data_IF_620697922197
#
_entry.id   IF_620697922197
#
_cell.length_a   1.000
_cell.length_b   1.000
_cell.length_c   1.000
_cell.angle_alpha   90.00
_cell.angle_beta   90.00
_cell.angle_gamma   90.00
#
_symmetry.space_group_name_H-M   'P 1'
#
loop_
_entity.id
_entity.type
_entity.pdbx_description
1 polymer ?
#
# COMPACT_ATOMS: atom_id res chain seq x y z
N UNK A 1 -6.32 -71.57 2.13
CA UNK A 1 -5.37 -70.32 1.47
C UNK A 1 -5.85 -69.26 2.12
N UNK A 2 -5.71 -68.48 3.50
CA UNK A 2 -5.98 -67.43 4.17
C UNK A 2 -5.24 -66.52 4.33
N UNK A 3 -5.16 -65.41 4.07
CA UNK A 3 -4.30 -64.62 4.16
C UNK A 3 -4.52 -63.35 5.02
N UNK A 4 -3.43 -64.02 6.50
CA UNK A 4 -2.84 -62.95 7.45
C UNK A 4 -3.28 -61.63 7.40
N UNK A 5 -4.40 -61.29 8.49
CA UNK A 5 -4.42 -59.79 8.77
C UNK A 5 -3.01 -59.14 9.67
N UNK A 6 -2.48 -58.11 8.32
CA UNK A 6 -1.75 -57.49 8.91
C UNK A 6 -2.30 -56.46 10.04
N UNK A 7 -1.52 -56.87 11.29
CA UNK A 7 -1.56 -55.38 13.00
C UNK A 7 -1.28 -54.47 12.10
N UNK A 8 -1.50 -53.29 11.95
CA UNK A 8 -1.31 -52.22 12.14
C UNK A 8 -1.78 -51.62 13.44
N UNK A 9 -0.64 -51.35 13.75
CA UNK A 9 -1.02 -50.23 15.12
C UNK A 9 -0.70 -48.82 14.41
N UNK A 10 -2.48 -48.47 14.76
CA UNK A 10 -2.28 -46.78 15.17
C UNK A 10 -1.52 -46.44 16.13
N UNK A 11 -0.16 -46.23 16.12
CA UNK A 11 0.37 -45.47 16.78
C UNK A 11 -0.23 -44.47 17.36
N UNK A 12 -0.78 -44.29 18.44
CA UNK A 12 -1.60 -43.46 19.27
C UNK A 12 -0.55 -42.07 19.70
N UNK A 13 -0.51 -40.95 18.35
CA UNK A 13 -0.15 -39.71 18.47
C UNK A 13 -0.70 -39.08 19.74
N UNK A 14 0.26 -38.82 20.85
CA UNK A 14 -0.12 -37.95 21.93
C UNK A 14 -1.51 -36.87 21.31
N UNK A 15 -2.11 -36.80 21.90
CA UNK A 15 -2.87 -35.38 21.92
C UNK A 15 -2.11 -34.36 22.46
N UNK A 16 -0.84 -33.71 21.86
CA UNK A 16 0.03 -33.17 22.49
C UNK A 16 -1.29 -31.50 22.29
N UNK A 17 -2.06 -31.21 23.23
CA UNK A 17 -2.95 -30.39 24.02
C UNK A 17 -2.20 -29.05 23.24
N UNK A 18 -3.00 -28.00 22.83
CA UNK A 18 -3.00 -26.80 22.36
C UNK A 18 -2.43 -26.16 23.34
N UNK A 19 -1.18 -25.89 23.23
CA UNK A 19 -0.73 -24.87 24.02
C UNK A 19 -0.44 -23.92 23.34
N UNK A 20 -1.85 -22.86 24.15
CA UNK A 20 -1.49 -21.31 24.00
C UNK A 20 -0.54 -20.79 23.08
N UNK A 21 -0.47 -20.58 21.95
CA UNK A 21 0.57 -19.77 21.24
C UNK A 21 0.33 -18.52 21.90
N UNK A 22 1.21 -18.03 23.51
CA UNK A 22 1.19 -17.29 24.16
C UNK A 22 1.64 -16.46 22.98
N UNK A 23 0.20 -14.98 22.57
CA UNK A 23 0.36 -14.15 22.13
C UNK A 23 1.32 -13.23 23.22
N UNK A 24 2.66 -13.11 22.82
CA UNK A 24 3.46 -12.41 22.94
C UNK A 24 3.14 -11.03 22.86
N UNK A 25 2.27 -10.45 23.06
CA UNK A 25 2.12 -9.02 23.31
C UNK A 25 3.27 -8.64 23.87
N UNK A 26 4.72 -8.61 22.56
CA UNK A 26 5.77 -7.49 22.84
C UNK A 26 4.95 -6.10 23.14
N UNK A 27 4.70 -5.93 24.51
CA UNK A 27 4.83 -4.35 24.94
C UNK A 27 6.36 -4.24 25.10
N UNK A 28 7.38 -3.97 24.10
CA UNK A 28 8.31 -3.60 23.83
C UNK A 28 7.89 -2.39 24.13
N UNK A 29 8.12 -1.50 24.83
CA UNK A 29 7.68 0.21 24.77
C UNK A 29 8.00 0.86 23.74
N UNK A 30 7.76 1.60 22.98
CA UNK A 30 7.98 1.74 21.61
C UNK A 30 9.26 2.67 22.14
N UNK A 31 10.37 2.35 21.07
CA UNK A 31 11.80 3.24 21.58
C UNK A 31 11.87 4.39 21.76
N UNK A 32 12.30 5.13 22.54
CA UNK A 32 12.25 6.68 23.19
C UNK A 32 13.27 7.17 21.69
N UNK A 33 12.91 8.40 21.56
CA UNK A 33 12.61 9.68 20.61
C UNK A 33 14.98 9.25 20.70
N UNK A 34 15.11 9.50 21.62
CA UNK A 34 16.41 9.52 21.86
C UNK A 34 17.50 8.19 22.19
N UNK A 35 16.82 6.99 22.48
CA UNK A 35 17.30 5.89 21.46
C UNK A 35 17.18 5.67 19.78
N UNK A 36 16.78 6.00 19.39
CA UNK A 36 16.44 6.18 17.31
C UNK A 36 17.50 7.37 17.61
N UNK A 37 17.48 8.06 17.73
CA UNK A 37 18.41 9.19 17.73
C UNK A 37 20.21 8.62 17.34
N UNK A 38 20.36 7.84 18.31
CA UNK A 38 21.56 7.40 18.83
C UNK A 38 21.88 6.62 17.81
N UNK A 39 21.14 5.71 17.97
CA UNK A 39 21.14 4.61 16.32
C UNK A 39 20.90 4.69 15.07
N UNK A 40 20.20 6.36 14.69
CA UNK A 40 20.47 6.72 13.58
C UNK A 40 21.69 7.51 13.09
N UNK A 41 22.18 8.11 13.92
CA UNK A 41 23.67 8.62 14.05
C UNK A 41 25.31 7.91 14.09
N UNK A 42 24.77 6.24 14.69
CA UNK A 42 25.37 4.83 14.46
C UNK A 42 25.55 4.66 13.03
N UNK A 43 24.80 5.37 12.18
CA UNK A 43 24.92 5.10 10.54
C UNK A 43 25.81 5.81 9.83
N UNK A 44 26.57 5.40 9.25
CA UNK A 44 27.62 6.61 8.13
C UNK A 44 27.06 6.96 6.98
N UNK A 45 26.91 8.79 7.42
CA UNK A 45 26.36 9.12 6.16
C UNK A 45 25.04 9.78 6.76
N UNK A 46 24.74 9.76 7.91
CA UNK A 46 23.43 9.97 8.28
C UNK A 46 23.52 11.41 9.64
N UNK A 47 24.83 12.03 9.38
CA UNK A 47 25.61 12.75 10.56
C UNK A 47 24.65 13.98 10.70
N UNK A 48 23.72 14.33 9.67
CA UNK A 48 23.15 15.60 8.87
C UNK A 48 21.20 15.33 10.08
N UNK A 49 21.52 14.29 10.22
CA UNK A 49 20.17 14.06 11.31
C UNK A 49 19.71 14.49 12.33
N UNK A 50 19.18 15.86 12.83
CA UNK A 50 18.69 16.37 14.35
C UNK A 50 17.57 15.28 15.41
N UNK A 51 17.61 15.35 16.26
CA UNK A 51 17.22 15.22 17.38
C UNK A 51 15.38 15.46 17.41
N UNK A 52 15.30 16.97 16.86
CA UNK A 52 14.47 17.81 16.07
C UNK A 52 13.29 16.73 14.94
N UNK A 53 14.37 16.04 14.27
CA UNK A 53 14.13 15.48 12.44
C UNK A 53 13.14 14.03 13.49
N UNK A 54 13.50 13.44 14.34
CA UNK A 54 12.81 12.23 15.01
C UNK A 54 12.26 12.30 15.34
N UNK A 55 11.79 13.50 16.19
CA UNK A 55 10.86 14.25 16.79
C UNK A 55 9.52 14.59 16.54
N UNK A 56 10.09 15.39 14.92
CA UNK A 56 9.13 15.70 13.90
C UNK A 56 8.47 14.24 13.24
N UNK A 57 9.42 13.26 12.97
CA UNK A 57 8.87 12.20 12.32
C UNK A 57 7.55 11.25 12.89
N UNK A 58 8.01 11.31 14.01
CA UNK A 58 7.32 10.40 15.68
C UNK A 58 6.05 10.96 15.85
N UNK A 59 6.06 12.97 15.65
CA UNK A 59 5.04 13.12 16.23
C UNK A 59 3.89 13.26 15.11
N UNK A 60 4.19 13.82 13.75
CA UNK A 60 3.68 13.93 12.71
C UNK A 60 2.71 12.68 12.47
N UNK A 61 2.79 11.96 12.40
CA UNK A 61 2.04 10.27 12.49
C UNK A 61 0.73 10.48 13.68
N UNK A 62 1.40 10.77 14.26
CA UNK A 62 0.14 10.40 15.95
C UNK A 62 -0.46 11.91 15.71
N UNK A 63 0.12 12.80 15.42
CA UNK A 63 -1.38 13.79 14.82
C UNK A 63 -1.99 13.98 13.04
N UNK A 64 -1.69 13.09 12.52
CA UNK A 64 -2.33 12.59 11.59
C UNK A 64 -4.07 12.63 11.27
N UNK A 65 -5.04 12.97 11.37
CA UNK A 65 -6.45 12.55 11.35
C UNK A 65 -6.82 11.43 11.07
N UNK A 66 -5.83 10.54 10.53
CA UNK A 66 -6.32 9.01 9.58
C UNK A 66 -5.38 7.71 10.69
N UNK A 67 -4.44 8.97 11.26
CA UNK A 67 -3.74 8.00 12.53
C UNK A 67 -4.84 6.67 13.80
N UNK A 68 -5.41 5.83 13.59
CA UNK A 68 -6.37 5.80 13.94
C UNK A 68 -5.76 4.25 14.87
N UNK A 69 -5.33 3.68 15.58
CA UNK A 69 -4.73 2.34 16.11
C UNK A 69 -6.43 1.77 16.15
N UNK A 70 -6.88 0.86 15.19
CA UNK A 70 -8.07 0.11 15.29
C UNK A 70 -7.81 -1.35 15.69
N UNK A 71 -8.70 -1.50 16.67
CA UNK A 71 -8.85 -3.25 17.37
C UNK A 71 -9.10 -3.99 15.87
N UNK A 72 -9.29 -5.46 16.19
CA UNK A 72 -9.53 -6.53 15.37
C UNK A 72 -10.90 -6.49 14.82
N UNK A 73 -11.78 -5.95 15.56
CA UNK A 73 -13.33 -6.19 15.33
C UNK A 73 -13.58 -4.65 14.48
N UNK A 74 -13.05 -3.39 15.03
CA UNK A 74 -12.67 -2.42 13.95
C UNK A 74 -11.96 -2.05 12.68
N UNK A 75 -11.10 -3.31 12.62
CA UNK A 75 -10.20 -3.50 10.82
C UNK A 75 -11.12 -4.11 10.29
N UNK A 76 -11.92 -5.49 10.95
CA UNK A 76 -12.91 -6.22 9.91
C UNK A 76 -13.85 -5.20 9.31
N UNK A 77 -14.75 -4.13 10.85
CA UNK A 77 -15.82 -2.86 10.11
C UNK A 77 -15.14 -2.09 9.34
N UNK A 78 -14.20 -1.41 9.15
CA UNK A 78 -13.14 -0.56 8.46
C UNK A 78 -13.43 -1.07 6.88
N UNK A 79 -13.20 -2.47 6.26
CA UNK A 79 -12.50 -3.38 5.20
C UNK A 79 -14.48 -3.64 4.59
N UNK A 80 -15.53 -3.93 5.85
CA UNK A 80 -16.87 -3.99 5.22
C UNK A 80 -17.56 -2.82 4.54
N UNK A 81 -17.23 -2.13 5.46
CA UNK A 81 -17.71 -0.57 4.55
C UNK A 81 -17.49 -0.02 3.20
N UNK A 82 -16.38 -0.50 3.36
CA UNK A 82 -15.36 0.34 1.89
C UNK A 82 -16.22 -0.60 0.81
N UNK A 83 -16.68 -1.66 1.20
CA UNK A 83 -17.81 -2.14 -0.04
C UNK A 83 -18.88 -1.23 -0.97
N UNK A 84 -19.55 -0.36 0.13
CA UNK A 84 -20.64 0.34 -0.12
C UNK A 84 -20.47 1.61 -0.91
N UNK A 85 -19.35 1.77 -1.92
CA UNK A 85 -18.87 2.08 -2.87
C UNK A 85 -20.52 2.19 -4.22
N UNK A 86 -21.76 2.25 -4.06
CA UNK A 86 -22.39 1.94 -4.79
C UNK A 86 -21.97 2.64 -6.14
N UNK A 87 -22.27 1.79 -7.37
CA UNK A 87 -22.65 2.39 -8.61
C UNK A 87 -23.71 2.44 -8.62
N UNK A 88 -24.12 3.89 -7.96
CA UNK A 88 -25.52 4.11 -8.04
C UNK A 88 -25.71 5.29 -9.51
N UNK A 89 -25.84 4.65 -10.58
CA UNK A 89 -26.15 4.65 -11.70
C UNK A 89 -27.15 6.49 -12.00
N UNK A 90 -26.56 7.31 -12.22
CA UNK A 90 -26.65 8.56 -13.38
C UNK A 90 -27.69 9.60 -12.73
N UNK A 91 -28.26 10.28 -12.70
CA UNK A 91 -29.22 11.34 -12.90
C UNK A 91 -28.11 12.75 -13.73
N UNK A 92 -28.85 12.63 -14.63
CA UNK A 92 -28.34 13.66 -15.37
C UNK A 92 -28.56 15.31 -14.81
N UNK A 93 -27.44 15.99 -14.83
CA UNK A 93 -27.47 17.35 -14.42
C UNK A 93 -26.78 18.10 -16.01
N UNK A 94 -27.52 18.05 -17.32
CA UNK A 94 -27.20 18.84 -18.35
C UNK A 94 -26.07 19.59 -17.79
N UNK A 95 -24.60 19.23 -18.56
CA UNK A 95 -23.43 20.06 -18.33
C UNK A 95 -22.78 19.12 -19.16
N UNK A 96 -22.79 20.18 -21.00
CA UNK A 96 -21.77 20.08 -21.72
C UNK A 96 -20.90 18.88 -22.00
N UNK A 97 -21.09 17.75 -21.98
CA UNK A 97 -20.02 17.31 -23.03
C UNK A 97 -18.65 16.80 -21.63
N UNK A 98 -18.58 16.60 -20.21
CA UNK A 98 -17.78 16.45 -20.10
C UNK A 98 -17.10 15.17 -20.03
N UNK A 99 -16.76 14.48 -21.32
CA UNK A 99 -15.75 13.53 -21.72
C UNK A 99 -14.76 13.54 -20.78
N UNK A 100 -14.41 12.66 -19.61
CA UNK A 100 -13.56 12.38 -19.31
C UNK A 100 -12.67 11.87 -19.88
N UNK A 101 -10.80 12.43 -19.88
CA UNK A 101 -9.86 12.31 -21.04
C UNK A 101 -9.90 10.89 -20.17
N UNK A 102 -9.64 9.80 -21.62
CA UNK A 102 -9.55 8.58 -21.15
C UNK A 102 -7.61 8.91 -20.84
N UNK A 103 -7.13 7.22 -20.64
CA UNK A 103 -6.17 7.05 -20.31
C UNK A 103 -5.22 7.25 -21.20
N UNK A 104 -5.06 6.62 -22.22
CA UNK A 104 -4.45 7.02 -23.53
C UNK A 104 -4.41 8.62 -23.84
N UNK A 105 -5.12 9.15 -23.57
CA UNK A 105 -5.59 10.76 -24.24
C UNK A 105 -4.46 11.67 -23.24
N UNK A 106 -4.88 10.96 -22.11
CA UNK A 106 -4.10 11.47 -21.04
C UNK A 106 -2.52 10.93 -20.67
N UNK A 107 -1.77 9.98 -21.40
CA UNK A 107 -0.51 9.26 -21.87
C UNK A 107 -0.06 10.55 -22.73
N UNK A 108 -0.92 10.83 -23.40
CA UNK A 108 -0.72 11.83 -25.12
C UNK A 108 -0.69 13.30 -24.84
N UNK A 109 -1.57 13.89 -24.21
CA UNK A 109 -1.46 15.29 -23.76
C UNK A 109 -0.05 15.36 -22.60
N UNK A 110 0.02 14.15 -21.57
CA UNK A 110 1.30 14.52 -20.67
C UNK A 110 2.76 14.58 -21.54
N UNK A 111 2.78 13.30 -22.61
CA UNK A 111 3.67 13.66 -23.69
C UNK A 111 4.19 14.66 -24.36
N UNK A 112 3.20 14.85 -25.03
CA UNK A 112 2.77 16.81 -25.37
C UNK A 112 3.23 18.00 -24.50
N UNK A 113 3.04 17.97 -23.64
CA UNK A 113 3.57 19.14 -22.38
C UNK A 113 4.98 18.32 -21.92
N UNK A 114 5.18 16.96 -21.84
CA UNK A 114 6.65 17.09 -21.66
C UNK A 114 7.83 18.12 -22.76
N UNK A 115 7.30 17.54 -24.26
CA UNK A 115 8.41 18.01 -25.51
C UNK A 115 7.82 19.79 -25.30
N UNK A 116 6.97 20.13 -24.87
CA UNK A 116 7.09 22.02 -24.59
C UNK A 116 8.17 22.14 -23.55
N UNK A 117 8.35 21.56 -22.44
CA UNK A 117 8.70 21.91 -21.36
C UNK A 117 10.45 21.83 -21.78
N UNK A 118 10.63 20.37 -22.34
CA UNK A 118 11.90 20.16 -22.77
C UNK A 118 12.75 21.31 -24.26
N UNK A 119 11.59 22.25 -24.81
CA UNK A 119 12.44 22.93 -25.63
C UNK A 119 12.45 24.49 -24.87
N UNK A 120 12.12 24.52 -23.76
CA UNK A 120 11.90 25.94 -22.57
C UNK A 120 13.56 25.66 -21.92
N UNK A 121 14.40 26.27 -22.14
CA UNK A 121 15.53 26.70 -21.71
C UNK A 121 15.52 27.92 -19.85
N UNK A 122 14.32 27.70 -19.78
CA UNK A 122 13.48 28.26 -18.31
C UNK A 122 13.14 27.86 -17.38
N UNK A 123 12.87 26.56 -17.60
CA UNK A 123 12.07 25.58 -16.79
C UNK A 123 12.70 25.08 -15.82
N UNK A 124 12.47 24.53 -14.91
CA UNK A 124 13.24 23.97 -13.51
C UNK A 124 13.00 22.50 -13.77
N UNK A 125 14.21 21.84 -13.24
CA UNK A 125 14.32 20.67 -13.30
C UNK A 125 12.89 19.87 -13.01
N UNK A 126 12.83 20.23 -11.39
CA UNK A 126 12.01 19.61 -11.07
C UNK A 126 10.15 19.41 -11.78
N UNK A 127 9.94 20.52 -12.95
CA UNK A 127 8.93 20.47 -13.85
C UNK A 127 8.55 19.15 -13.89
N UNK A 128 9.58 18.77 -15.30
CA UNK A 128 9.55 17.84 -15.90
C UNK A 128 9.71 16.43 -15.12
N UNK A 129 10.45 16.28 -13.95
CA UNK A 129 10.19 15.35 -13.26
C UNK A 129 8.90 14.83 -12.88
N UNK A 130 8.37 15.85 -12.38
CA UNK A 130 6.58 15.88 -12.17
C UNK A 130 5.80 15.57 -13.42
N UNK A 131 5.81 15.67 -14.35
CA UNK A 131 5.43 15.55 -15.53
C UNK A 131 5.95 13.98 -16.23
N UNK A 132 6.76 13.37 -16.21
CA UNK A 132 6.76 12.42 -16.14
C UNK A 132 6.28 11.06 -15.56
N UNK A 133 6.73 11.41 -13.82
CA UNK A 133 5.92 10.61 -12.88
C UNK A 133 4.41 10.67 -13.39
N UNK A 134 3.77 11.41 -13.53
CA UNK A 134 2.31 11.87 -13.87
C UNK A 134 2.06 10.67 -14.97
N UNK A 135 2.44 11.24 -16.34
CA UNK A 135 2.34 9.80 -17.60
C UNK A 135 2.87 8.67 -17.20
N UNK A 136 3.59 8.30 -16.13
CA UNK A 136 4.17 7.10 -15.71
C UNK A 136 2.74 6.12 -15.41
N UNK A 137 2.91 7.03 -14.51
CA UNK A 137 1.41 6.22 -13.52
C UNK A 137 0.00 6.21 -14.40
N UNK A 138 -0.21 7.53 -15.14
CA UNK A 138 -1.01 7.12 -16.48
C UNK A 138 -1.06 6.22 -17.62
N UNK A 139 0.23 6.03 -17.85
CA UNK A 139 0.45 4.52 -18.77
C UNK A 139 0.50 2.82 -18.25
N UNK A 140 0.46 3.45 -16.31
CA UNK A 140 0.14 1.83 -15.78
C UNK A 140 -1.21 1.58 -15.35
N UNK A 141 -1.75 2.93 -15.53
CA UNK A 141 -3.68 2.37 -15.38
C UNK A 141 -3.92 2.21 -16.60
N UNK A 142 -3.64 2.76 -17.57
CA UNK A 142 -3.95 2.37 -18.98
C UNK A 142 -3.47 0.42 -19.20
N UNK A 143 -2.58 0.28 -18.84
CA UNK A 143 -2.06 -1.41 -18.39
C UNK A 143 -2.54 -2.30 -17.41
N UNK A 144 -2.81 -1.64 -16.53
CA UNK A 144 -3.65 -2.79 -15.37
C UNK A 144 -4.80 -3.02 -15.90
N UNK A 145 -5.71 -2.16 -16.67
CA UNK A 145 -6.59 -3.10 -17.51
C UNK A 145 -6.56 -3.60 -18.23
N UNK A 146 -5.45 -4.18 -18.45
CA UNK A 146 -4.74 -5.15 -19.67
C UNK A 146 -3.95 -6.72 -18.75
N UNK A 147 -4.17 -6.54 -17.27
CA UNK A 147 -3.48 -7.76 -16.37
C UNK A 147 -4.57 -8.74 -17.13
N UNK A 148 -4.32 -10.35 -17.53
CA UNK A 148 -4.21 -11.09 -18.00
C UNK A 148 -5.70 -11.97 -16.93
N UNK A 149 -6.83 -12.06 -17.50
CA UNK A 149 -7.79 -13.01 -16.92
C UNK A 149 -7.08 -14.27 -16.22
N UNK A 150 -7.28 -14.69 -15.25
CA UNK A 150 -6.66 -15.60 -14.69
C UNK A 150 -7.45 -17.46 -15.48
N UNK A 151 -6.15 -17.83 -15.68
CA UNK A 151 -6.55 -19.04 -16.28
C UNK A 151 -7.49 -20.10 -15.93
N UNK A 152 -8.24 -19.68 -15.23
CA UNK A 152 -9.25 -20.72 -13.79
C UNK A 152 -10.77 -20.16 -15.21
N UNK A 153 -10.53 -19.41 -15.95
CA UNK A 153 -11.66 -19.14 -16.89
C UNK A 153 -11.92 -19.73 -18.57
N UNK A 154 -11.64 -21.46 -18.42
CA UNK A 154 -12.03 -21.97 -19.54
C UNK A 154 -13.33 -23.21 -19.34
#
# INVERSE_FOLDING_TARGET
MAISKSNYDPKIIPQNNCSKEEESQETGNPPTDGELFEIINSIEGCEEVLEDDIFEWLHLENQHPSFQILNAEEIIQAIDHSSDINDADNKDQDFEDLRTISHTEGVQALTTALKYLEQRSDVSPIDPLFLKNWRDRAAADRNSGLLQRKVTDY
#
